data_IF_969406587946
#
_entry.id   IF_969406587946
#
_cell.length_a   1.000
_cell.length_b   1.000
_cell.length_c   1.000
_cell.angle_alpha   90.00
_cell.angle_beta   90.00
_cell.angle_gamma   90.00
#
_symmetry.space_group_name_H-M   'P 1'
#
loop_
_entity.id
_entity.type
_entity.pdbx_description
1 polymer ?
#
# COMPACT_ATOMS: atom_id res chain seq x y z
N UNK A 1 -16.96 1.38 3.88
CA UNK A 1 -15.86 1.98 3.58
C UNK A 1 -15.16 1.15 4.25
N UNK A 2 -14.11 0.27 3.71
CA UNK A 2 -13.17 -0.81 3.78
C UNK A 2 -11.91 -0.07 4.58
N UNK A 3 -11.63 0.24 5.81
CA UNK A 3 -10.33 0.97 6.41
C UNK A 3 -9.53 0.12 6.11
N UNK A 4 -8.38 0.65 4.68
CA UNK A 4 -7.02 -0.36 4.83
C UNK A 4 -5.95 0.79 5.72
N UNK A 5 -5.47 -0.21 6.11
CA UNK A 5 -4.48 0.88 7.43
C UNK A 5 -3.26 1.02 6.49
N UNK A 6 -2.63 2.19 7.07
CA UNK A 6 -1.53 3.19 6.26
C UNK A 6 -0.22 2.48 6.20
N UNK A 7 -0.42 1.14 7.11
CA UNK A 7 0.99 0.47 7.01
C UNK A 7 0.84 -0.88 6.07
N UNK A 8 -0.17 -1.33 5.37
CA UNK A 8 -0.69 -1.93 4.55
C UNK A 8 -0.37 -1.50 3.52
N UNK A 9 -1.12 -0.35 2.76
CA UNK A 9 -1.08 0.90 1.66
C UNK A 9 0.47 1.23 1.66
N UNK A 10 1.16 1.23 2.58
CA UNK A 10 2.82 1.52 2.17
C UNK A 10 3.94 0.02 2.04
N UNK A 11 3.17 -0.67 2.64
CA UNK A 11 4.14 -2.02 2.26
C UNK A 11 3.85 -2.46 0.88
N UNK A 12 2.53 -2.09 0.02
CA UNK A 12 2.13 -2.32 -1.22
C UNK A 12 2.72 -1.42 -2.19
N UNK A 13 2.58 -0.48 -1.78
CA UNK A 13 2.86 1.02 -2.84
C UNK A 13 4.42 1.03 -2.55
N UNK A 14 4.82 1.34 -1.69
CA UNK A 14 6.32 1.55 -1.84
C UNK A 14 7.45 0.80 -1.46
N UNK A 15 8.70 0.55 -1.50
CA UNK A 15 9.57 -0.13 -1.35
C UNK A 15 10.07 0.39 -0.14
N UNK A 16 10.99 0.22 0.75
CA UNK A 16 11.68 0.82 1.97
C UNK A 16 13.30 0.61 1.61
N UNK A 17 13.83 1.53 1.67
CA UNK A 17 15.19 2.37 1.11
C UNK A 17 15.47 2.62 2.62
N UNK A 18 17.25 2.62 2.61
CA UNK A 18 18.27 3.00 3.77
C UNK A 18 17.34 3.76 4.73
N UNK A 19 17.72 4.34 5.71
CA UNK A 19 17.67 5.74 6.62
C UNK A 19 16.33 6.14 6.72
N UNK A 20 15.47 4.89 6.51
CA UNK A 20 13.52 5.38 6.67
C UNK A 20 13.22 6.18 5.43
N UNK A 21 13.90 5.87 4.49
CA UNK A 21 13.51 6.41 2.68
C UNK A 21 12.51 5.46 2.34
N UNK A 22 11.56 5.58 1.84
CA UNK A 22 10.51 4.63 1.05
C UNK A 22 10.28 5.69 -0.51
N UNK A 23 10.49 4.48 -1.26
CA UNK A 23 10.01 4.68 -2.82
C UNK A 23 8.76 4.30 -3.60
N UNK A 24 8.12 5.67 -4.19
CA UNK A 24 6.60 4.98 -4.29
C UNK A 24 6.78 3.89 -5.64
N UNK A 25 6.27 2.94 -5.94
CA UNK A 25 6.77 2.19 -7.07
C UNK A 25 5.97 3.02 -8.23
N UNK A 26 4.82 3.70 -8.20
CA UNK A 26 3.96 4.61 -9.22
C UNK A 26 5.18 5.54 -10.07
N UNK A 27 5.47 6.17 -9.26
CA UNK A 27 6.21 7.15 -9.98
C UNK A 27 8.05 7.60 -9.57
N UNK A 28 7.93 5.96 -8.99
CA UNK A 28 9.86 6.42 -7.96
C UNK A 28 10.12 7.72 -7.56
N UNK A 29 9.45 8.06 -6.85
CA UNK A 29 9.49 9.67 -6.21
C UNK A 29 9.94 8.77 -4.52
N UNK A 30 11.24 9.05 -4.28
CA UNK A 30 11.73 8.85 -2.66
C UNK A 30 11.33 10.19 -1.56
N UNK A 31 10.88 9.56 -0.87
CA UNK A 31 10.14 10.41 0.63
C UNK A 31 10.79 9.67 1.73
N UNK A 32 11.03 10.58 2.57
CA UNK A 32 11.54 10.15 4.27
C UNK A 32 10.02 9.81 4.87
N UNK A 33 9.89 8.59 5.67
CA UNK A 33 8.83 8.59 6.07
C UNK A 33 9.29 9.51 7.81
N UNK A 34 8.09 10.45 8.08
CA UNK A 34 7.94 10.97 9.32
C UNK A 34 8.07 10.34 10.28
N UNK A 35 8.86 10.80 11.52
CA UNK A 35 9.03 9.78 12.65
C UNK A 35 7.78 10.38 13.61
N UNK A 36 6.86 11.09 13.93
CA UNK A 36 5.73 11.51 14.26
C UNK A 36 4.48 11.31 13.32
N UNK A 37 4.72 11.29 11.98
CA UNK A 37 3.26 11.10 11.31
C UNK A 37 3.25 9.25 11.12
N UNK A 38 3.74 8.27 11.05
CA UNK A 38 3.95 7.17 10.88
C UNK A 38 4.19 6.83 9.34
N UNK A 39 2.91 6.50 8.69
CA UNK A 39 2.84 6.25 7.34
C UNK A 39 1.58 7.20 6.69
N UNK A 40 0.91 8.04 7.26
CA UNK A 40 -0.15 9.10 7.02
C UNK A 40 1.07 9.74 5.82
N UNK A 41 2.42 10.79 6.15
CA UNK A 41 2.90 11.12 5.01
C UNK A 41 2.74 10.41 3.55
N UNK A 42 3.02 8.95 3.63
CA UNK A 42 3.14 8.36 2.48
C UNK A 42 1.99 7.96 1.76
N UNK A 43 0.63 7.94 2.47
CA UNK A 43 -0.31 8.37 2.45
C UNK A 43 -1.24 9.11 1.59
N UNK A 44 -0.69 10.16 2.17
CA UNK A 44 -1.02 11.58 1.17
C UNK A 44 -0.67 11.50 0.29
N UNK A 45 0.97 11.19 0.03
CA UNK A 45 1.46 11.34 -1.62
C UNK A 45 0.79 10.63 -2.13
N UNK A 46 0.23 9.53 -2.16
CA UNK A 46 -0.90 8.62 -2.82
C UNK A 46 -1.89 9.29 -2.97
N UNK A 47 -2.79 10.08 -2.27
CA UNK A 47 -4.03 10.76 -2.19
C UNK A 47 -3.81 11.94 -3.07
N UNK A 48 -2.97 12.41 -3.01
CA UNK A 48 -2.05 13.84 -3.95
C UNK A 48 -2.16 13.33 -5.11
N UNK A 49 -0.95 12.40 -5.70
CA UNK A 49 -0.38 11.83 -6.49
C UNK A 49 -0.88 10.42 -7.67
N UNK A 50 -2.10 9.93 -6.93
CA UNK A 50 -2.32 8.68 -7.43
C UNK A 50 -3.68 8.41 -6.72
N UNK A 51 -4.70 8.92 -7.43
CA UNK A 51 -5.97 8.87 -6.72
C UNK A 51 -6.69 8.04 -7.09
N UNK A 52 -6.57 6.80 -8.04
CA UNK A 52 -7.14 5.89 -8.35
C UNK A 52 -6.16 4.46 -7.59
N UNK A 53 -5.03 4.76 -6.66
CA UNK A 53 -4.75 3.96 -5.51
C UNK A 53 -5.04 3.31 -4.83
N UNK A 54 -6.39 3.28 -4.48
CA UNK A 54 -7.48 2.63 -3.71
C UNK A 54 -7.72 1.83 -4.72
N UNK A 55 -8.81 1.76 -5.75
CA UNK A 55 -9.03 0.89 -6.76
C UNK A 55 -8.06 -0.64 -6.90
N UNK A 56 -6.45 0.33 -7.17
CA UNK A 56 -5.62 -0.79 -7.41
C UNK A 56 -5.30 -1.97 -5.97
N UNK A 57 -5.56 -1.39 -4.66
CA UNK A 57 -4.89 -1.69 -3.48
C UNK A 57 -6.87 -2.61 -3.37
N UNK A 58 -8.12 -2.47 -3.96
CA UNK A 58 -8.90 -3.02 -3.51
C UNK A 58 -9.30 -4.04 -5.09
N UNK A 59 -8.52 -3.98 -5.64
CA UNK A 59 -8.59 -5.07 -6.74
C UNK A 59 -7.67 -6.04 -6.56
N UNK A 60 -6.32 -5.86 -6.26
CA UNK A 60 -5.40 -6.39 -5.64
C UNK A 60 -5.75 -7.28 -4.48
N UNK A 61 -6.52 -6.94 -3.24
CA UNK A 61 -7.18 -7.36 -2.55
C UNK A 61 -8.19 -8.13 -2.88
N UNK A 62 -9.21 -8.23 -3.39
CA UNK A 62 -10.12 -8.76 -3.85
C UNK A 62 -9.53 -10.04 -5.01
N UNK A 63 -8.27 -10.05 -5.55
CA UNK A 63 -8.03 -11.21 -6.52
C UNK A 63 -7.45 -12.30 -5.12
N UNK A 64 -6.64 -11.60 -4.07
CA UNK A 64 -5.84 -12.25 -2.91
C UNK A 64 -7.49 -12.92 -2.06
N UNK A 65 -8.16 -12.62 -2.40
CA UNK A 65 -9.66 -13.26 -1.43
C UNK A 65 -10.10 -13.79 -2.55
N UNK A 66 -10.14 -14.21 -3.49
CA UNK A 66 -10.91 -14.78 -4.91
C UNK A 66 -9.49 -15.79 -4.76
N UNK A 67 -8.32 -15.82 -4.61
CA UNK A 67 -7.19 -17.14 -4.43
C UNK A 67 -7.60 -17.87 -3.37
N UNK A 68 -8.07 -16.95 -2.02
CA UNK A 68 -7.71 -17.87 -0.55
C UNK A 68 -9.04 -19.21 -0.68
N UNK A 69 -9.99 -18.95 -1.62
CA UNK A 69 -11.27 -20.03 -2.15
C UNK A 69 -10.40 -20.91 -2.92
N UNK A 70 -9.28 -20.99 -3.58
CA UNK A 70 -8.61 -21.47 -4.36
C UNK A 70 -7.88 -22.68 -4.07
N UNK A 71 -7.63 -22.80 -2.72
CA UNK A 71 -6.91 -23.37 -1.89
C UNK A 71 -7.84 -24.27 -1.29
N UNK A 72 -8.23 -25.36 -1.60
CA UNK A 72 -9.18 -26.19 -1.44
C UNK A 72 -8.69 -26.61 0.07
N UNK A 73 -9.19 -26.27 1.05
CA UNK A 73 -9.59 -27.14 2.14
C UNK A 73 -9.51 -28.83 2.27
N UNK A 74 -8.84 -29.83 2.21
CA UNK A 74 -9.39 -30.71 1.32
C UNK A 74 -9.51 -31.51 3.16
N UNK A 75 -11.16 -31.66 2.80
CA UNK A 75 -11.15 -32.58 4.43
C UNK A 75 -10.41 -33.57 4.94
#
# INVERSE_FOLDING_TARGET
MSSFHNRDLCRFFFVAAADHYYTCNYCGTRRKQLPSSGYANLVSHLKDKHPEYINDYESHQSRQAGSLTAHGFVS
#
